data_IF_499750779909
#
_entry.id   IF_499750779909
#
_cell.length_a   1.000
_cell.length_b   1.000
_cell.length_c   1.000
_cell.angle_alpha   90.00
_cell.angle_beta   90.00
_cell.angle_gamma   90.00
#
_symmetry.space_group_name_H-M   'P 1'
#
loop_
_entity.id
_entity.type
_entity.pdbx_description
1 polymer ?
#
# COMPACT_ATOMS: atom_id res chain seq x y z
N UNK A 1 -10.80 -13.40 -4.58
CA UNK A 1 -9.63 -13.41 -3.97
C UNK A 1 -8.40 -12.06 -5.07
N UNK A 2 -8.47 -11.92 -6.11
CA UNK A 2 -7.87 -10.92 -6.81
C UNK A 2 -8.01 -9.17 -6.36
N UNK A 3 -9.45 -9.16 -5.78
CA UNK A 3 -9.66 -7.94 -5.64
C UNK A 3 -9.75 -7.62 -4.34
N UNK A 4 -9.34 -8.56 -3.39
CA UNK A 4 -9.13 -8.50 -2.19
C UNK A 4 -7.60 -7.74 -1.67
N UNK A 5 -6.88 -8.53 -2.33
CA UNK A 5 -5.42 -8.41 -2.90
C UNK A 5 -5.13 -6.72 -3.13
N UNK A 6 -6.12 -6.32 -4.21
CA UNK A 6 -6.08 -5.40 -4.74
C UNK A 6 -6.44 -4.19 -3.75
N UNK A 7 -7.50 -4.02 -2.98
CA UNK A 7 -7.57 -3.83 -1.92
C UNK A 7 -7.00 -3.35 -0.95
N UNK A 8 -6.14 -4.43 -0.60
CA UNK A 8 -4.77 -4.36 0.84
C UNK A 8 -3.59 -3.63 -0.24
N UNK A 9 -3.35 -4.08 -1.23
CA UNK A 9 -2.54 -3.04 -2.04
C UNK A 9 -2.96 -1.45 -2.26
N UNK A 10 -3.95 -1.29 -2.49
CA UNK A 10 -4.11 0.19 -2.33
C UNK A 10 -4.17 0.67 -0.96
N UNK A 11 -4.70 0.40 0.47
CA UNK A 11 -4.37 0.48 1.48
C UNK A 11 -3.04 0.52 2.07
N UNK A 12 -2.52 -0.36 1.43
CA UNK A 12 -0.77 -0.06 1.91
C UNK A 12 0.16 1.08 0.93
N UNK A 13 -0.68 1.43 -0.14
CA UNK A 13 -0.04 2.59 -1.19
C UNK A 13 -0.33 3.80 -0.40
N UNK A 14 -1.85 3.85 -0.14
CA UNK A 14 -2.42 4.75 1.12
C UNK A 14 -1.37 5.19 2.02
N UNK A 15 -0.70 3.90 2.72
CA UNK A 15 -0.31 4.24 3.91
C UNK A 15 1.18 4.75 3.59
N UNK A 16 1.91 4.87 2.54
CA UNK A 16 2.90 5.11 2.48
C UNK A 16 2.63 7.00 1.98
N UNK A 17 1.46 7.21 1.27
CA UNK A 17 1.21 8.73 1.33
C UNK A 17 0.49 9.65 2.66
N UNK A 18 -0.34 8.96 3.48
CA UNK A 18 -0.98 9.65 4.23
C UNK A 18 0.09 9.98 5.34
N UNK A 19 0.80 9.24 5.86
CA UNK A 19 1.59 9.83 6.88
C UNK A 19 2.64 11.11 6.92
N UNK A 20 3.27 11.24 5.81
CA UNK A 20 3.91 12.55 5.57
C UNK A 20 2.89 13.49 5.47
N UNK A 21 1.68 13.35 5.03
CA UNK A 21 0.78 14.64 5.71
C UNK A 21 0.63 14.78 6.57
N UNK A 22 -0.12 13.84 7.60
CA UNK A 22 0.33 13.61 9.29
C UNK A 22 1.13 14.06 9.55
N UNK A 23 2.77 14.14 9.23
CA UNK A 23 3.73 14.53 10.05
C UNK A 23 3.87 16.04 10.01
N UNK A 24 3.56 16.78 8.81
CA UNK A 24 3.84 17.63 8.21
C UNK A 24 2.59 18.56 9.13
N UNK A 25 1.56 18.24 9.57
CA UNK A 25 0.37 18.90 9.85
C UNK A 25 0.65 18.44 11.21
N UNK A 26 2.02 18.03 11.71
CA UNK A 26 2.10 18.17 13.91
C UNK A 26 1.49 16.81 14.05
N UNK A 27 0.88 15.90 13.52
CA UNK A 27 -0.41 15.01 14.06
C UNK A 27 0.36 13.61 14.92
N UNK A 28 1.76 13.50 13.79
CA UNK A 28 2.37 12.28 14.53
C UNK A 28 4.24 12.55 14.62
N UNK A 29 4.68 11.89 15.08
CA UNK A 29 6.18 11.87 14.91
C UNK A 29 6.61 11.49 13.96
N UNK A 30 8.13 11.79 13.72
CA UNK A 30 8.95 11.35 12.31
C UNK A 30 9.00 9.86 12.79
N UNK A 31 9.37 9.48 13.77
CA UNK A 31 9.51 7.90 13.89
C UNK A 31 8.07 6.87 13.84
N UNK A 32 7.14 7.69 14.11
CA UNK A 32 5.57 7.07 13.36
C UNK A 32 5.33 6.77 12.26
N UNK A 33 5.90 8.03 11.75
CA UNK A 33 5.71 8.51 10.05
C UNK A 33 6.41 7.25 9.39
N UNK A 34 7.60 7.19 9.27
CA UNK A 34 8.67 6.26 8.72
C UNK A 34 8.44 4.74 9.19
N UNK A 35 7.80 4.57 10.05
CA UNK A 35 7.33 3.04 10.76
C UNK A 35 5.73 2.86 9.61
N UNK A 36 4.67 3.46 9.45
CA UNK A 36 3.90 3.35 8.72
C UNK A 36 4.19 3.54 7.61
N UNK A 37 4.67 4.33 6.77
CA UNK A 37 5.45 4.07 5.29
C UNK A 37 6.18 3.08 5.29
N UNK A 38 6.81 2.71 5.86
CA UNK A 38 7.50 1.24 5.66
C UNK A 38 6.29 0.03 5.34
N UNK A 39 5.73 0.05 6.62
CA UNK A 39 4.74 -1.29 6.81
C UNK A 39 3.47 -0.99 5.29
N UNK A 40 3.12 0.28 5.09
CA UNK A 40 2.90 0.62 3.93
C UNK A 40 3.26 -0.16 2.93
N UNK A 41 4.83 -0.10 2.43
CA UNK A 41 5.58 -0.29 1.23
C UNK A 41 5.90 -2.07 1.33
N UNK A 42 5.69 -2.45 2.90
CA UNK A 42 6.04 -4.24 3.23
C UNK A 42 4.50 -4.38 2.29
N UNK A 43 3.45 -3.85 2.57
CA UNK A 43 2.23 -4.73 2.37
C UNK A 43 1.99 -4.38 0.87
N UNK A 44 1.84 -3.02 0.21
CA UNK A 44 1.64 -2.80 -0.98
C UNK A 44 2.51 -3.79 -1.47
N UNK A 45 3.92 -3.86 -2.09
CA UNK A 45 4.42 -4.81 -2.66
C UNK A 45 4.28 -6.37 -2.24
N UNK A 46 3.82 -6.68 -1.09
CA UNK A 46 3.86 -7.90 -1.12
C UNK A 46 2.59 -8.16 -1.62
N UNK A 47 1.54 -7.70 -1.32
CA UNK A 47 -0.26 -7.94 -2.21
C UNK A 47 0.25 -7.56 -3.68
N UNK A 48 0.79 -6.84 -4.17
CA UNK A 48 1.06 -6.45 -5.72
C UNK A 48 1.38 -7.66 -6.25
N UNK A 49 2.62 -8.28 -6.04
CA UNK A 49 3.37 -9.39 -6.30
C UNK A 49 1.97 -10.34 -6.97
N UNK A 50 1.25 -10.57 -6.44
CA UNK A 50 -0.11 -11.47 -6.41
C UNK A 50 -1.02 -11.22 -7.78
N UNK A 51 -1.06 -10.32 -8.23
CA UNK A 51 -2.26 -9.38 -9.03
C UNK A 51 -1.50 -8.75 -10.23
N UNK A 52 0.01 -7.80 -9.93
CA UNK A 52 0.36 -6.93 -11.46
C UNK A 52 0.69 -8.02 -12.69
N UNK A 53 1.40 -9.48 -12.36
CA UNK A 53 1.63 -10.18 -13.47
C UNK A 53 0.60 -10.83 -14.18
N UNK A 54 -0.82 -11.18 -13.69
CA UNK A 54 -1.94 -11.87 -13.79
C UNK A 54 -1.99 -11.17 -14.98
N UNK A 55 -1.60 -12.14 -16.29
CA UNK A 55 -2.62 -11.68 -17.44
C UNK A 55 -3.54 -12.19 -17.60
N UNK A 56 -4.65 -11.68 -17.97
CA UNK A 56 -6.32 -11.75 -18.30
C UNK A 56 -5.94 -12.97 -19.28
N UNK A 57 -6.34 -13.97 -19.39
CA UNK A 57 -6.57 -14.83 -20.48
C UNK A 57 -7.45 -14.29 -21.47
N UNK A 58 -6.85 -14.41 -22.65
CA UNK A 58 -7.82 -14.09 -24.32
C UNK A 58 -8.13 -14.73 -24.10
N UNK A 59 -9.87 -15.06 -23.99
CA UNK A 59 -10.70 -15.41 -24.72
C UNK A 59 -12.02 -15.70 -23.38
N UNK A 60 -12.98 -14.59 -23.27
CA UNK A 60 -14.40 -14.74 -22.90
C UNK A 60 -14.98 -14.51 -24.23
#
# INVERSE_FOLDING_TARGET
MKRILQLISLAGLLLTILPPILFFLGRISHTLQNGLMLLGAIVWFASAIFWLGSKPKPGQ
#
